data_IF_498997382545
#
_entry.id   IF_498997382545
#
_cell.length_a   1.000
_cell.length_b   1.000
_cell.length_c   1.000
_cell.angle_alpha   90.00
_cell.angle_beta   90.00
_cell.angle_gamma   90.00
#
_symmetry.space_group_name_H-M   'P 1'
#
loop_
_entity.id
_entity.type
_entity.pdbx_description
1 polymer ?
#
# COMPACT_ATOMS: atom_id res chain seq x y z
N UNK A 1 1.20 16.33 15.65
CA UNK A 1 2.23 15.41 16.41
C UNK A 1 3.30 16.16 16.18
N UNK A 2 4.28 17.19 17.37
CA UNK A 2 5.37 17.80 17.58
C UNK A 2 6.29 16.93 16.68
N UNK A 3 6.83 17.19 15.99
CA UNK A 3 8.07 16.75 15.09
C UNK A 3 9.38 16.95 16.45
N UNK A 4 10.03 15.91 17.12
CA UNK A 4 10.47 15.94 18.49
C UNK A 4 11.78 16.02 17.69
N UNK A 5 12.92 16.85 18.39
CA UNK A 5 14.28 17.44 18.01
C UNK A 5 14.73 16.63 17.17
N UNK A 6 14.63 15.53 17.87
CA UNK A 6 15.61 14.02 17.97
C UNK A 6 15.61 13.18 16.19
N UNK A 7 13.81 13.28 16.22
CA UNK A 7 13.31 13.09 14.78
C UNK A 7 14.07 13.22 13.94
N UNK A 8 14.36 14.88 13.54
CA UNK A 8 14.55 15.70 12.42
C UNK A 8 16.03 15.58 12.54
N UNK A 9 17.19 15.39 13.40
CA UNK A 9 18.51 15.39 13.35
C UNK A 9 18.11 13.74 13.16
N UNK A 10 17.85 12.64 13.14
CA UNK A 10 18.21 11.41 13.08
C UNK A 10 17.86 11.34 11.49
N UNK A 11 16.42 11.51 11.11
CA UNK A 11 16.13 11.87 9.63
C UNK A 11 17.59 12.36 8.09
N UNK A 12 17.30 13.72 9.15
CA UNK A 12 18.69 14.20 8.40
C UNK A 12 20.42 13.93 8.31
N UNK A 13 20.60 12.73 9.42
CA UNK A 13 22.01 12.48 9.41
C UNK A 13 21.38 11.15 8.22
N UNK A 14 20.25 10.37 8.45
CA UNK A 14 20.31 8.66 7.63
C UNK A 14 20.25 9.23 6.24
N UNK A 15 19.45 9.90 5.88
CA UNK A 15 19.60 10.80 4.25
C UNK A 15 20.67 12.28 3.96
N UNK A 16 21.28 12.53 4.64
CA UNK A 16 22.26 13.28 4.30
C UNK A 16 21.88 14.79 3.86
N UNK A 17 21.01 15.18 4.62
CA UNK A 17 20.31 16.25 4.53
C UNK A 17 20.23 17.43 5.35
N UNK A 18 19.91 18.62 4.89
CA UNK A 18 20.21 20.07 6.07
C UNK A 18 18.89 19.59 6.93
N UNK A 19 19.21 19.69 8.10
CA UNK A 19 18.07 19.75 9.09
C UNK A 19 17.13 20.17 8.85
N UNK A 20 16.98 21.15 8.09
CA UNK A 20 15.25 22.16 7.56
C UNK A 20 14.60 21.46 6.93
N UNK A 21 15.67 20.78 5.67
CA UNK A 21 14.57 19.24 4.67
C UNK A 21 13.54 18.96 5.37
N UNK A 22 14.12 17.75 6.43
CA UNK A 22 12.61 16.56 6.95
C UNK A 22 12.12 18.06 8.39
N UNK A 23 12.73 18.51 8.74
CA UNK A 23 11.53 19.75 9.46
C UNK A 23 10.05 19.70 8.41
N UNK A 24 10.49 20.55 7.10
CA UNK A 24 9.54 21.39 6.40
C UNK A 24 8.85 19.67 5.78
N UNK A 25 9.67 18.51 5.73
CA UNK A 25 8.74 17.18 5.44
C UNK A 25 7.85 16.69 6.26
N UNK A 26 8.39 17.12 7.67
CA UNK A 26 7.39 16.66 8.79
C UNK A 26 6.35 17.69 9.16
N UNK A 27 6.46 18.66 8.85
CA UNK A 27 5.60 20.22 8.96
C UNK A 27 4.72 20.04 7.72
N UNK A 28 4.66 18.80 6.66
CA UNK A 28 4.05 18.56 5.43
C UNK A 28 3.78 19.98 4.37
N UNK A 29 4.98 20.87 4.63
CA UNK A 29 5.26 22.10 3.69
C UNK A 29 5.81 21.63 2.63
N UNK A 30 6.89 20.55 2.11
CA UNK A 30 7.32 20.05 1.03
C UNK A 30 7.55 18.80 1.41
N UNK A 31 7.27 18.12 0.15
CA UNK A 31 7.42 16.77 -0.02
C UNK A 31 8.72 15.90 -0.78
N UNK A 32 9.52 15.42 -0.31
CA UNK A 32 10.35 14.49 -0.88
C UNK A 32 10.53 14.44 -2.19
N UNK A 33 11.60 14.75 -3.43
CA UNK A 33 11.79 14.38 -4.52
C UNK A 33 11.54 12.62 -4.78
N UNK A 34 11.00 11.92 -5.96
CA UNK A 34 10.90 10.72 -6.25
C UNK A 34 11.46 9.88 -5.86
N UNK A 35 12.81 9.87 -6.17
CA UNK A 35 14.17 9.33 -6.06
C UNK A 35 14.61 9.09 -4.44
N UNK A 36 14.32 10.31 -3.50
CA UNK A 36 14.31 10.52 -2.22
C UNK A 36 12.94 9.39 -1.31
N UNK A 37 11.95 9.90 -2.31
CA UNK A 37 10.71 8.59 -1.75
C UNK A 37 11.32 7.12 -1.65
N UNK A 38 11.71 6.70 -2.40
CA UNK A 38 12.12 5.67 -3.04
C UNK A 38 12.89 5.05 -1.95
N UNK A 39 14.32 5.88 -1.39
CA UNK A 39 15.20 5.49 -1.01
C UNK A 39 14.66 5.90 0.57
N UNK A 40 13.75 6.32 1.15
CA UNK A 40 13.14 6.24 2.65
C UNK A 40 12.28 4.92 2.55
N UNK A 41 11.32 4.64 1.53
CA UNK A 41 10.95 3.08 1.48
C UNK A 41 11.62 1.71 2.04
N UNK A 42 12.90 1.68 0.63
CA UNK A 42 13.52 1.00 0.76
C UNK A 42 14.41 0.98 2.29
N UNK A 43 14.79 2.00 2.89
CA UNK A 43 15.27 1.97 3.66
C UNK A 43 14.70 1.75 5.35
N UNK A 44 13.87 2.24 5.44
CA UNK A 44 12.06 1.72 6.41
C UNK A 44 11.72 0.36 6.64
N UNK A 45 11.84 -0.10 5.32
CA UNK A 45 11.00 -1.22 4.47
C UNK A 45 9.43 -0.95 4.66
N UNK A 46 8.56 -0.05 4.08
CA UNK A 46 7.47 0.12 4.06
C UNK A 46 7.01 0.16 2.93
N UNK A 47 6.31 0.69 2.51
CA UNK A 47 5.56 0.87 0.35
C UNK A 47 5.77 2.59 0.74
N UNK A 48 5.37 2.48 -0.71
CA UNK A 48 4.91 4.50 -0.96
C UNK A 48 4.11 4.59 -0.62
N UNK A 49 3.15 4.00 -0.38
CA UNK A 49 1.65 4.26 0.15
C UNK A 49 1.08 4.24 1.29
N UNK A 50 2.36 3.51 2.13
CA UNK A 50 1.96 3.69 3.71
C UNK A 50 2.85 5.12 4.36
N UNK A 51 4.06 5.66 3.44
CA UNK A 51 4.99 6.89 3.30
C UNK A 51 4.40 8.08 2.56
N UNK A 52 3.13 8.16 2.17
CA UNK A 52 2.68 9.62 1.79
C UNK A 52 1.13 9.24 1.74
N UNK A 53 0.54 8.20 1.74
CA UNK A 53 -1.03 8.06 1.87
C UNK A 53 -1.23 7.99 3.14
N UNK A 54 -0.57 7.52 4.34
CA UNK A 54 -0.63 6.46 5.25
C UNK A 54 -1.37 5.07 5.00
N UNK A 55 -1.15 4.35 4.11
CA UNK A 55 -2.02 3.26 4.04
C UNK A 55 -1.22 2.00 3.60
N UNK A 56 -1.52 0.74 3.89
CA UNK A 56 -0.82 -0.25 3.46
C UNK A 56 -0.03 -0.70 4.47
N UNK A 57 1.17 -2.10 4.41
CA UNK A 57 1.93 -2.66 5.16
C UNK A 57 3.17 -1.95 5.48
N UNK A 58 3.45 -2.06 6.61
CA UNK A 58 5.07 -2.12 7.31
C UNK A 58 5.30 -3.44 7.24
N UNK A 59 6.51 -4.22 5.87
CA UNK A 59 7.03 -5.31 5.38
C UNK A 59 8.04 -5.66 6.83
N UNK A 60 8.65 -4.30 7.43
CA UNK A 60 9.73 -5.33 7.98
C UNK A 60 9.64 -4.08 9.65
N UNK A 61 10.52 -5.10 10.73
CA UNK A 61 10.55 -4.82 12.04
C UNK A 61 11.42 -4.10 12.10
N UNK A 62 11.06 -2.33 11.79
CA UNK A 62 12.28 -1.40 12.33
C UNK A 62 12.13 -1.21 13.79
N UNK A 63 12.97 -1.61 14.78
CA UNK A 63 12.77 -2.20 15.90
C UNK A 63 11.89 -0.83 17.05
N UNK A 64 11.02 -1.57 17.27
CA UNK A 64 9.35 -0.92 17.63
C UNK A 64 8.46 -1.02 17.29
N UNK A 65 8.57 -0.59 15.51
CA UNK A 65 6.62 -0.71 15.25
C UNK A 65 6.00 -1.72 15.18
N UNK A 66 5.59 -2.56 16.04
CA UNK A 66 4.84 -4.03 16.02
C UNK A 66 3.40 -3.49 14.86
N UNK A 67 3.43 -4.58 13.24
CA UNK A 67 2.91 -4.58 12.37
C UNK A 67 1.77 -4.00 12.41
N UNK A 68 1.97 -2.32 12.84
CA UNK A 68 1.39 -1.71 12.73
C UNK A 68 0.33 -1.37 11.06
N UNK A 69 -0.21 -2.08 10.80
CA UNK A 69 -1.50 -2.24 9.47
C UNK A 69 -2.48 -0.56 9.75
N UNK A 70 -1.95 0.16 9.48
CA UNK A 70 -2.94 1.03 9.02
C UNK A 70 -3.76 0.87 8.22
N UNK A 71 -4.82 0.41 8.05
CA UNK A 71 -5.51 -0.59 7.20
C UNK A 71 -6.57 0.65 6.88
N UNK A 72 -6.87 0.50 6.03
CA UNK A 72 -8.12 1.34 4.97
C UNK A 72 -9.48 0.76 5.92
N UNK A 73 -10.33 1.85 6.73
CA UNK A 73 -11.77 0.67 6.40
C UNK A 73 -12.20 0.10 5.34
N UNK A 74 -12.39 -1.02 5.51
CA UNK A 74 -11.90 -1.88 4.58
C UNK A 74 -12.80 -1.61 2.76
N UNK A 75 -12.28 -1.36 1.73
CA UNK A 75 -12.49 -0.84 0.40
C UNK A 75 -13.15 -1.95 0.49
N UNK A 76 -15.29 -1.76 -0.25
CA UNK A 76 -16.01 -2.61 -0.27
C UNK A 76 -15.99 -3.23 -1.54
N UNK A 77 -14.94 -3.86 -2.09
CA UNK A 77 -14.79 -4.40 -2.98
C UNK A 77 -15.28 -6.09 -2.49
N UNK A 78 -16.38 -6.00 -3.04
CA UNK A 78 -17.02 -7.64 -2.77
C UNK A 78 -15.75 -8.95 -2.76
N UNK A 79 -15.19 -8.88 -2.04
CA UNK A 79 -13.79 -10.11 -2.03
C UNK A 79 -14.91 -11.43 -2.82
N UNK A 80 -14.53 -11.56 -3.90
CA UNK A 80 -15.01 -13.00 -4.65
C UNK A 80 -14.91 -13.97 -3.57
N UNK A 81 -15.41 -14.99 -3.57
CA UNK A 81 -15.68 -16.29 -2.70
C UNK A 81 -14.78 -17.10 -3.00
N UNK A 82 -13.98 -18.31 -2.47
CA UNK A 82 -13.21 -19.14 -3.87
C UNK A 82 -14.09 -19.83 -4.50
N UNK A 83 -14.92 -19.83 -4.48
CA UNK A 83 -16.02 -20.60 -5.52
C UNK A 83 -16.33 -19.64 -6.55
N UNK A 84 -17.00 -18.35 -6.87
CA UNK A 84 -16.68 -17.25 -7.55
C UNK A 84 -15.56 -17.05 -8.25
N UNK A 85 -14.39 -17.12 -7.80
CA UNK A 85 -13.09 -17.17 -8.64
C UNK A 85 -12.74 -18.23 -8.85
N UNK A 86 -13.23 -19.65 -8.63
CA UNK A 86 -13.27 -20.90 -9.25
C UNK A 86 -13.83 -21.24 -10.80
N UNK A 87 -15.24 -20.43 -10.55
CA UNK A 87 -16.26 -19.93 -11.82
C UNK A 87 -15.60 -19.11 -12.88
N UNK A 88 -15.03 -18.09 -12.57
CA UNK A 88 -14.01 -17.35 -13.71
C UNK A 88 -13.38 -17.86 -14.07
N UNK A 89 -12.42 -18.81 -13.92
CA UNK A 89 -11.06 -19.18 -13.92
C UNK A 89 -11.50 -20.37 -15.10
N UNK A 90 -12.74 -21.24 -14.77
CA UNK A 90 -13.17 -22.12 -15.93
C UNK A 90 -13.74 -21.64 -16.52
N UNK A 91 -14.78 -20.54 -16.39
CA UNK A 91 -14.92 -19.76 -17.68
C UNK A 91 -14.12 -19.01 -18.94
N UNK A 92 -12.79 -19.09 -18.34
CA UNK A 92 -11.79 -18.16 -19.23
C UNK A 92 -11.26 -19.45 -19.97
N UNK A 93 -11.14 -20.74 -19.79
CA UNK A 93 -10.45 -22.09 -20.06
C UNK A 93 -11.95 -22.35 -21.39
N UNK A 94 -13.15 -22.36 -21.35
CA UNK A 94 -13.76 -22.76 -22.12
C UNK A 94 -14.26 -22.12 -23.05
N UNK A 95 -14.84 -22.37 -24.48
CA UNK A 95 -14.60 -22.28 -25.62
C UNK A 95 -16.25 -21.24 -25.96
N UNK A 96 -16.49 -19.80 -26.97
CA UNK A 96 -17.52 -19.24 -26.80
C UNK A 96 -18.89 -19.80 -26.79
N UNK A 97 -19.22 -20.95 -27.22
CA UNK A 97 -20.25 -21.31 -27.24
C UNK A 97 -20.49 -21.88 -26.08
N UNK A 98 -19.56 -23.11 -25.26
CA UNK A 98 -19.63 -23.19 -24.13
C UNK A 98 -19.61 -22.40 -23.01
N UNK A 99 -19.49 -21.03 -23.13
CA UNK A 99 -19.58 -20.10 -21.95
C UNK A 99 -21.12 -19.24 -22.54
N UNK A 100 -21.56 -18.98 -23.62
CA UNK A 100 -23.01 -18.68 -23.97
C UNK A 100 -24.15 -19.91 -23.50
N UNK A 101 -23.42 -20.86 -23.55
CA UNK A 101 -24.48 -21.84 -22.85
C UNK A 101 -24.13 -22.34 -21.03
N UNK A 102 -23.19 -21.83 -20.60
CA UNK A 102 -23.18 -22.24 -19.50
C UNK A 102 -24.37 -20.95 -18.53
N UNK A 103 -23.89 -19.33 -19.55
CA UNK A 103 -24.69 -18.17 -19.08
C UNK A 103 -25.64 -18.22 -19.27
N UNK A 104 -26.52 -19.10 -20.39
CA UNK A 104 -27.56 -19.49 -20.10
C UNK A 104 -28.02 -20.04 -19.37
N UNK A 105 -27.40 -21.30 -18.78
CA UNK A 105 -28.09 -22.26 -17.58
C UNK A 105 -28.23 -21.19 -16.37
N UNK A 106 -27.29 -20.42 -16.29
CA UNK A 106 -27.54 -19.80 -14.88
C UNK A 106 -27.62 -18.23 -15.10
N UNK A 107 -28.48 -18.23 -15.87
CA UNK A 107 -29.48 -17.18 -15.78
C UNK A 107 -31.11 -17.69 -16.06
N UNK A 108 -31.18 -18.42 -16.30
CA UNK A 108 -32.56 -19.38 -16.30
C UNK A 108 -32.56 -19.56 -14.88
N UNK A 109 -33.70 -18.25 -14.61
CA UNK A 109 -35.11 -18.66 -12.69
C UNK A 109 -35.75 -18.92 -13.05
#
# INVERSE_FOLDING_TARGET
MPADRGRVTAVANIFAVARETPRLWFLGKVMPEIPRLIEIVDTFGTTLDWLVLGRGEVSAPYKGLKNQRVGEEKAVYETLSAQERAVIAAMRELSEKRRAGLLALLTER
#
